data_IF_757124209655
#
_entry.id   IF_757124209655
#
_cell.length_a   1.000
_cell.length_b   1.000
_cell.length_c   1.000
_cell.angle_alpha   90.00
_cell.angle_beta   90.00
_cell.angle_gamma   90.00
#
_symmetry.space_group_name_H-M   'P 1'
#
loop_
_entity.id
_entity.type
_entity.pdbx_description
1 polymer ?
#
# COMPACT_ATOMS: atom_id res chain seq x y z
N UNK A 1 -7.31 6.43 4.27
CA UNK A 1 -8.47 5.73 3.32
C UNK A 1 -9.03 6.08 2.14
N UNK A 2 -9.84 7.36 1.91
CA UNK A 2 -10.12 8.22 1.21
C UNK A 2 -9.15 8.13 -0.29
N UNK A 3 -7.93 8.95 -0.78
CA UNK A 3 -7.02 8.47 -1.17
C UNK A 3 -6.10 7.40 -1.36
N UNK A 4 -6.32 6.23 -0.49
CA UNK A 4 -5.91 4.98 -0.81
C UNK A 4 -7.08 4.44 -1.90
N UNK A 5 -8.34 4.41 -1.48
CA UNK A 5 -9.50 3.94 -2.66
C UNK A 5 -9.26 4.48 -3.61
N UNK A 6 -9.27 5.71 -3.73
CA UNK A 6 -9.01 6.74 -4.97
C UNK A 6 -7.73 6.20 -5.70
N UNK A 7 -6.42 6.35 -5.54
CA UNK A 7 -5.67 5.50 -5.69
C UNK A 7 -5.42 3.97 -6.46
N UNK A 8 -5.87 3.55 -5.95
CA UNK A 8 -6.23 1.55 -6.18
C UNK A 8 -7.63 1.42 -7.47
N UNK A 9 -8.44 2.51 -7.04
CA UNK A 9 -9.26 2.47 -8.37
C UNK A 9 -8.82 3.10 -9.59
N UNK A 10 -8.32 4.10 -9.53
CA UNK A 10 -7.30 4.78 -10.61
C UNK A 10 -6.28 3.70 -11.46
N UNK A 11 -5.12 3.04 -11.00
CA UNK A 11 -4.51 2.02 -10.74
C UNK A 11 -5.37 0.84 -11.42
N UNK A 12 -6.53 0.36 -11.16
CA UNK A 12 -7.39 -0.19 -11.87
C UNK A 12 -7.85 -0.11 -13.50
N UNK A 13 -7.95 1.76 -13.51
CA UNK A 13 -8.07 2.08 -14.67
C UNK A 13 -9.86 2.13 -14.47
N UNK A 14 -10.41 1.77 -13.38
CA UNK A 14 -12.10 2.36 -13.09
C UNK A 14 -11.98 3.22 -12.85
N UNK A 15 -13.32 4.29 -14.01
CA UNK A 15 -13.52 5.29 -13.78
C UNK A 15 -14.38 5.50 -12.37
N UNK A 16 -14.70 6.82 -11.66
CA UNK A 16 -15.16 6.88 -10.54
C UNK A 16 -16.77 6.19 -10.76
N UNK A 17 -17.47 7.26 -11.81
CA UNK A 17 -18.93 6.89 -12.21
C UNK A 17 -19.03 5.30 -12.81
N UNK A 18 -18.06 4.39 -13.31
CA UNK A 18 -18.27 3.17 -13.52
C UNK A 18 -18.33 2.06 -12.32
N UNK A 19 -17.21 2.45 -11.75
CA UNK A 19 -17.57 1.72 -10.17
C UNK A 19 -18.47 2.34 -9.00
N UNK A 20 -19.29 3.36 -9.01
CA UNK A 20 -20.25 4.07 -8.20
C UNK A 20 -21.57 3.26 -9.10
N UNK A 21 -21.53 3.04 -10.03
CA UNK A 21 -22.50 2.54 -10.79
C UNK A 21 -23.00 0.82 -10.79
N UNK A 22 -21.73 0.07 -10.57
CA UNK A 22 -21.61 -1.40 -10.34
C UNK A 22 -21.70 -1.50 -8.69
N UNK A 23 -21.64 -0.12 -7.73
CA UNK A 23 -21.74 -0.78 -6.27
C UNK A 23 -23.34 -0.26 -6.07
N UNK A 24 -23.96 0.04 -7.14
CA UNK A 24 -25.03 0.45 -6.57
C UNK A 24 -24.78 1.82 -5.89
N UNK A 25 -24.67 2.78 -5.80
CA UNK A 25 -24.47 4.12 -4.94
C UNK A 25 -24.07 5.16 -6.25
N UNK A 26 -24.22 6.52 -5.27
CA UNK A 26 -24.13 7.88 -6.19
C UNK A 26 -22.58 7.98 -6.72
N UNK A 27 -22.01 8.82 -7.62
CA UNK A 27 -20.90 9.19 -7.79
C UNK A 27 -20.80 10.54 -7.05
N UNK A 28 -21.55 10.88 -6.38
CA UNK A 28 -21.45 12.07 -5.19
C UNK A 28 -20.87 11.73 -4.25
N UNK A 29 -21.51 10.61 -3.81
CA UNK A 29 -21.32 9.59 -2.71
C UNK A 29 -19.51 9.34 -2.46
N UNK A 30 -19.21 8.66 -3.64
CA UNK A 30 -17.63 7.83 -3.84
C UNK A 30 -17.07 8.86 -4.24
N UNK A 31 -17.33 10.11 -4.56
CA UNK A 31 -16.55 10.89 -4.50
C UNK A 31 -16.35 12.10 -3.11
N UNK A 32 -16.96 11.55 -2.23
CA UNK A 32 -16.89 12.49 -0.92
C UNK A 32 -15.98 11.28 0.41
N UNK A 33 -16.47 10.13 -0.13
CA UNK A 33 -15.47 9.31 0.11
C UNK A 33 -13.93 8.63 -0.08
N UNK A 34 -13.73 9.10 -0.80
CA UNK A 34 -12.64 8.85 -2.16
C UNK A 34 -11.75 10.56 -1.51
N UNK A 35 -12.29 11.76 -1.34
CA UNK A 35 -11.85 12.76 -0.88
C UNK A 35 -11.90 12.95 0.93
N UNK A 36 -12.19 11.60 1.52
CA UNK A 36 -12.01 11.49 3.13
C UNK A 36 -13.16 12.62 3.43
N UNK A 37 -14.17 13.16 3.01
CA UNK A 37 -15.01 14.06 3.45
C UNK A 37 -15.89 13.21 4.03
N UNK A 38 -16.58 11.97 3.69
CA UNK A 38 -17.39 10.53 4.08
C UNK A 38 -16.14 9.81 5.24
N UNK A 39 -17.32 9.34 6.01
CA UNK A 39 -16.56 8.18 6.90
C UNK A 39 -16.56 6.79 6.37
N UNK A 40 -15.25 6.27 6.51
CA UNK A 40 -14.99 5.38 6.20
C UNK A 40 -16.00 4.28 5.62
N UNK A 41 -15.97 3.47 4.59
CA UNK A 41 -17.48 2.66 4.13
C UNK A 41 -17.97 1.55 4.61
N UNK A 42 -18.93 0.84 5.16
CA UNK A 42 -19.35 -0.74 6.07
C UNK A 42 -18.33 -1.69 5.32
N UNK A 43 -18.32 -2.64 6.06
CA UNK A 43 -17.60 -3.86 5.89
C UNK A 43 -18.21 -4.35 4.51
N UNK A 44 -19.04 -4.19 4.53
CA UNK A 44 -19.74 -5.39 3.29
C UNK A 44 -19.54 -4.28 1.81
N UNK A 45 -19.47 -2.86 2.22
CA UNK A 45 -19.37 -2.06 1.23
C UNK A 45 -17.81 -2.02 0.99
N UNK A 46 -16.46 -2.31 1.62
CA UNK A 46 -15.36 -2.46 1.78
C UNK A 46 -15.32 -3.67 0.51
N UNK A 47 -16.08 -4.85 1.41
CA UNK A 47 -16.13 -5.85 0.45
C UNK A 47 -16.71 -6.11 -1.24
N UNK A 48 -17.62 -5.26 -1.23
CA UNK A 48 -17.86 -4.78 -2.68
C UNK A 48 -17.35 -4.09 -3.90
N UNK A 49 -16.48 -3.02 -3.43
CA UNK A 49 -15.44 -2.14 -3.94
C UNK A 49 -14.03 -3.20 -4.33
N UNK A 50 -13.35 -3.99 -3.28
CA UNK A 50 -12.71 -4.87 -3.11
C UNK A 50 -12.75 -6.25 -4.40
N UNK A 51 -13.97 -6.77 -4.47
CA UNK A 51 -14.50 -7.34 -5.86
C UNK A 51 -14.58 -6.73 -6.88
N UNK A 52 -14.57 -5.19 -7.13
CA UNK A 52 -14.95 -4.95 -8.34
C UNK A 52 -13.76 -4.80 -8.56
N UNK A 53 -12.86 -4.32 -7.74
CA UNK A 53 -11.17 -3.74 -7.80
C UNK A 53 -10.40 -4.70 -8.18
N UNK A 54 -11.07 -6.15 -7.99
CA UNK A 54 -10.01 -7.70 -8.08
C UNK A 54 -9.40 -7.87 -6.41
N UNK A 55 -9.40 -7.26 -5.79
CA UNK A 55 -8.42 -6.72 -4.58
C UNK A 55 -8.89 -8.08 -3.53
N UNK A 56 -7.91 -8.34 -2.37
CA UNK A 56 -8.25 -8.85 -1.58
C UNK A 56 -9.38 -8.03 -0.42
N UNK A 57 -10.20 -8.01 0.33
CA UNK A 57 -11.30 -7.45 0.56
C UNK A 57 -10.25 -7.23 2.38
N UNK A 58 -9.91 -8.09 2.71
CA UNK A 58 -8.54 -7.81 4.17
C UNK A 58 -8.08 -6.57 3.78
N UNK A 59 -7.55 -5.94 2.49
CA UNK A 59 -6.58 -4.97 2.24
C UNK A 59 -7.46 -3.58 2.57
N UNK A 60 -8.66 -3.43 2.10
CA UNK A 60 -9.93 -2.60 1.94
C UNK A 60 -10.04 -2.56 3.26
N UNK A 61 -10.91 -3.70 4.31
CA UNK A 61 -10.65 -3.74 5.82
C UNK A 61 -9.60 -2.50 6.84
N UNK A 62 -8.93 -3.67 6.52
CA UNK A 62 -7.62 -3.56 7.43
C UNK A 62 -7.34 -1.62 7.08
N UNK A 63 -7.07 -0.77 5.56
CA UNK A 63 -7.15 0.15 5.41
C UNK A 63 -8.32 1.22 5.86
N UNK A 64 -9.00 0.96 6.19
CA UNK A 64 -10.29 1.35 6.88
C UNK A 64 -10.41 1.30 8.27
N UNK A 65 -9.57 0.72 9.00
CA UNK A 65 -9.40 0.44 10.39
C UNK A 65 -10.85 -0.39 10.81
N UNK A 66 -11.36 -1.21 9.90
CA UNK A 66 -12.84 -2.08 9.57
C UNK A 66 -12.19 -3.77 10.20
N UNK A 67 -13.01 -3.89 10.75
CA UNK A 67 -12.87 -5.41 11.47
C UNK A 67 -14.00 -6.40 10.73
N UNK A 68 -13.15 -7.58 9.74
CA UNK A 68 -13.57 -8.28 8.61
C UNK A 68 -15.17 -8.89 9.40
N UNK A 69 -15.97 -9.06 8.60
CA UNK A 69 -17.18 -9.54 8.86
C UNK A 69 -17.16 -11.06 8.94
N UNK A 70 -16.03 -11.71 8.56
CA UNK A 70 -15.71 -12.82 8.84
C UNK A 70 -15.24 -13.19 10.31
N UNK A 71 -14.61 -12.16 10.98
CA UNK A 71 -14.52 -12.31 12.37
C UNK A 71 -15.49 -12.09 13.36
N UNK A 72 -16.77 -11.74 12.79
CA UNK A 72 -18.24 -11.43 13.72
C UNK A 72 -18.70 -13.05 13.42
N UNK A 73 -18.77 -12.97 11.97
CA UNK A 73 -19.69 -14.84 11.87
C UNK A 73 -18.54 -16.01 12.32
N UNK A 74 -17.44 -15.65 12.52
CA UNK A 74 -16.51 -16.95 13.52
C UNK A 74 -16.40 -17.23 14.39
N UNK A 75 -16.78 -15.64 15.20
CA UNK A 75 -16.85 -16.06 16.56
C UNK A 75 -18.42 -16.34 17.23
N UNK A 76 -19.15 -15.96 16.18
CA UNK A 76 -20.70 -16.94 16.40
C UNK A 76 -20.29 -18.71 16.20
N UNK A 77 -19.57 -18.65 15.19
CA UNK A 77 -19.50 -20.53 15.43
C UNK A 77 -18.39 -20.80 15.94
N UNK A 78 -17.73 -20.25 16.83
CA UNK A 78 -16.66 -20.53 17.75
C UNK A 78 -16.48 -19.71 18.63
N UNK A 79 -18.05 -19.40 19.94
CA UNK A 79 -17.44 -18.96 20.76
C UNK A 79 -16.39 -19.13 21.53
N UNK A 80 -15.69 -20.25 21.53
CA UNK A 80 -14.89 -20.04 22.59
C UNK A 80 -13.18 -19.48 22.22
N UNK A 81 -13.60 -19.19 20.92
CA UNK A 81 -12.41 -17.77 20.76
C UNK A 81 -12.40 -16.44 20.90
N UNK A 82 -13.65 -16.36 21.79
CA UNK A 82 -14.04 -14.58 22.50
C UNK A 82 -13.07 -14.79 23.77
N UNK A 83 -12.91 -15.48 24.35
CA UNK A 83 -11.76 -15.05 25.80
C UNK A 83 -10.36 -15.38 24.94
N UNK A 84 -9.55 -15.41 24.02
CA UNK A 84 -8.78 -15.22 23.54
C UNK A 84 -8.61 -13.79 23.17
N UNK A 85 -9.25 -13.37 22.62
CA UNK A 85 -9.30 -11.87 22.18
C UNK A 85 -9.30 -10.97 23.15
N UNK A 86 -10.42 -11.45 24.34
CA UNK A 86 -10.38 -10.58 25.46
C UNK A 86 -9.06 -10.51 26.01
N UNK A 87 -8.24 -12.02 26.73
CA UNK A 87 -6.96 -11.93 27.03
C UNK A 87 -5.81 -11.10 26.20
N UNK A 88 -6.61 -10.47 25.07
CA UNK A 88 -4.84 -10.06 23.72
C UNK A 88 -5.97 -8.76 24.24
N UNK A 89 -6.66 -7.98 24.44
CA UNK A 89 -7.51 -6.76 24.91
C UNK A 89 -6.80 -6.61 26.07
N UNK A 90 -7.15 -7.39 27.20
CA UNK A 90 -6.75 -6.72 28.51
C UNK A 90 -5.44 -6.53 28.90
N UNK A 91 -4.55 -7.41 28.25
CA UNK A 91 -3.25 -7.15 28.07
C UNK A 91 -2.37 -5.72 27.39
N UNK A 92 -3.06 -5.63 26.34
CA UNK A 92 -2.85 -4.24 25.70
C UNK A 92 -2.11 -5.01 24.94
N UNK A 93 -2.32 -5.84 23.89
CA UNK A 93 -1.03 -6.38 23.12
C UNK A 93 -0.62 -5.50 21.98
N UNK A 94 0.35 -5.07 21.88
CA UNK A 94 0.50 -4.12 20.43
C UNK A 94 0.81 -4.49 19.20
N UNK A 95 1.42 -3.73 18.26
CA UNK A 95 1.15 -3.90 16.82
C UNK A 95 2.47 -5.21 17.02
N UNK A 96 3.60 -5.01 17.49
CA UNK A 96 4.80 -5.93 17.67
C UNK A 96 4.71 -7.34 18.35
N UNK A 97 4.06 -7.34 19.91
CA UNK A 97 2.92 -8.71 20.28
C UNK A 97 2.25 -9.46 19.45
N UNK A 98 1.34 -8.70 18.84
CA UNK A 98 0.25 -9.12 17.75
C UNK A 98 0.72 -9.50 16.84
N UNK A 99 2.08 -8.95 16.34
CA UNK A 99 2.89 -10.05 15.37
C UNK A 99 3.39 -11.32 15.68
N UNK A 100 4.26 -11.25 16.86
CA UNK A 100 4.46 -12.47 17.53
C UNK A 100 3.44 -13.21 17.44
N UNK A 101 2.30 -13.12 17.83
CA UNK A 101 0.99 -14.05 18.37
C UNK A 101 1.15 -15.32 16.74
N UNK A 102 0.82 -13.92 16.06
CA UNK A 102 0.51 -14.00 14.36
C UNK A 102 1.42 -15.29 13.78
N UNK A 103 3.08 -15.05 14.35
CA UNK A 103 3.93 -15.82 13.66
C UNK A 103 3.77 -16.77 14.41
N UNK A 104 3.64 -16.81 15.47
CA UNK A 104 3.23 -18.37 16.38
C UNK A 104 2.31 -19.04 15.78
N UNK A 105 0.69 -18.75 15.41
CA UNK A 105 0.12 -19.19 14.69
C UNK A 105 0.25 -19.84 13.52
N UNK A 106 0.46 -19.16 12.41
CA UNK A 106 1.11 -19.40 11.48
C UNK A 106 2.12 -20.40 11.27
N UNK A 107 2.92 -20.51 12.25
CA UNK A 107 4.13 -21.69 12.34
C UNK A 107 3.31 -23.28 12.70
N UNK A 108 2.90 -23.19 13.44
CA UNK A 108 1.47 -23.94 14.39
C UNK A 108 0.57 -24.41 13.98
N UNK A 109 -0.03 -23.84 13.18
CA UNK A 109 -1.55 -24.27 12.64
C UNK A 109 -1.56 -23.59 10.99
N UNK A 110 -0.72 -24.12 9.70
CA UNK A 110 -0.42 -23.22 8.91
C UNK A 110 -1.87 -23.81 7.84
N UNK A 111 -2.30 -22.42 7.12
CA UNK A 111 -2.97 -22.47 6.40
C UNK A 111 -3.66 -23.76 5.52
N UNK A 112 -4.63 -24.49 5.21
CA UNK A 112 -4.70 -25.32 4.24
C UNK A 112 -4.93 -24.41 3.21
N UNK A 113 -3.89 -24.46 1.93
CA UNK A 113 -3.74 -23.55 0.70
C UNK A 113 -5.03 -22.79 -0.10
N UNK A 114 -6.50 -22.91 0.51
CA UNK A 114 -7.32 -22.60 0.26
C UNK A 114 -7.93 -21.48 1.08
N UNK A 115 -7.27 -20.54 0.89
CA UNK A 115 -7.26 -18.54 1.12
C UNK A 115 -6.10 -18.00 1.34
N UNK A 116 -5.50 -18.05 0.24
CA UNK A 116 -4.63 -17.14 0.24
C UNK A 116 -4.58 -15.87 -0.11
N UNK A 117 -4.70 -15.21 1.04
CA UNK A 117 -4.56 -13.24 1.04
C UNK A 117 -3.26 -12.98 0.17
N UNK A 118 -3.40 -12.66 -0.91
CA UNK A 118 -2.40 -12.44 -1.75
C UNK A 118 -1.24 -11.43 -1.19
N UNK A 119 -2.00 -10.85 0.27
CA UNK A 119 -1.29 -10.06 0.46
C UNK A 119 0.32 -10.26 0.51
N UNK A 120 0.84 -11.88 1.05
CA UNK A 120 2.16 -12.50 1.41
C UNK A 120 2.95 -12.43 0.13
N UNK A 121 2.65 -12.38 -1.24
CA UNK A 121 3.06 -12.52 -2.60
C UNK A 121 3.42 -11.72 -3.24
N UNK A 122 3.16 -10.61 -2.48
CA UNK A 122 3.09 -9.21 -3.18
C UNK A 122 4.37 -8.26 -2.28
N UNK A 123 5.18 -8.71 -1.86
CA UNK A 123 6.01 -7.78 -0.90
C UNK A 123 6.71 -7.18 -1.97
N UNK A 124 7.64 -5.90 -1.03
CA UNK A 124 8.18 -4.81 -1.67
C UNK A 124 9.49 -5.34 -1.18
N UNK A 125 9.87 -5.91 -0.27
CA UNK A 125 11.21 -6.06 -0.03
C UNK A 125 12.23 -6.65 -0.78
N UNK A 126 11.38 -7.92 -1.46
CA UNK A 126 12.03 -8.39 -2.27
C UNK A 126 12.57 -7.35 -3.84
N UNK A 127 11.95 -6.52 -3.87
CA UNK A 127 12.16 -5.83 -5.14
C UNK A 127 12.95 -4.57 -4.31
N UNK A 128 13.23 -4.18 -3.09
CA UNK A 128 14.56 -2.94 -2.77
C UNK A 128 15.66 -3.71 -2.70
N UNK A 129 16.65 -2.92 -3.41
CA UNK A 129 17.78 -2.76 -2.66
C UNK A 129 18.58 -2.28 -2.03
N UNK A 130 19.47 -1.90 -1.36
CA UNK A 130 20.55 -0.73 -0.55
C UNK A 130 20.93 0.42 -1.59
N UNK A 131 20.92 -0.15 -2.52
CA UNK A 131 21.52 1.33 -4.19
C UNK A 131 20.13 1.81 -4.50
N UNK A 132 18.85 1.27 -4.33
CA UNK A 132 17.94 1.57 -4.33
C UNK A 132 16.93 2.74 -3.12
N UNK A 133 17.47 2.84 -2.19
CA UNK A 133 17.08 3.43 -1.41
C UNK A 133 17.85 5.02 -1.19
N UNK A 134 17.33 5.68 -1.32
CA UNK A 134 17.55 6.93 -0.97
C UNK A 134 16.91 7.82 -0.07
N UNK A 135 17.98 8.26 1.43
CA UNK A 135 17.38 8.75 2.32
C UNK A 135 17.59 10.37 2.34
N UNK A 136 16.41 10.78 2.99
CA UNK A 136 16.77 12.35 3.90
C UNK A 136 16.91 13.15 2.12
N UNK A 137 16.19 12.72 1.08
CA UNK A 137 15.93 13.65 -0.18
C UNK A 137 15.72 14.97 -0.24
N UNK A 138 16.51 15.97 0.30
CA UNK A 138 15.61 17.48 -0.14
C UNK A 138 15.43 17.50 -1.96
N UNK A 139 14.08 18.38 -1.69
CA UNK A 139 13.55 18.28 -3.17
C UNK A 139 12.28 19.33 -3.07
N UNK A 140 12.37 19.90 -3.89
CA UNK A 140 10.58 20.85 -3.94
C UNK A 140 9.53 20.66 -4.72
N UNK A 141 10.16 19.56 -5.31
CA UNK A 141 8.72 18.69 -6.28
C UNK A 141 9.17 17.39 -6.57
N UNK A 142 8.00 16.87 -6.63
CA UNK A 142 7.97 15.47 -6.74
C UNK A 142 8.97 14.69 -8.13
N UNK A 143 9.26 15.32 -8.75
CA UNK A 143 9.98 15.67 -9.72
C UNK A 143 11.78 15.43 -9.61
N UNK A 144 12.06 15.86 -8.70
CA UNK A 144 13.26 15.52 -8.20
C UNK A 144 13.32 14.40 -7.69
N UNK A 145 12.41 13.39 -7.00
CA UNK A 145 12.67 12.44 -6.04
C UNK A 145 12.61 11.26 -7.39
N UNK A 146 11.30 11.37 -8.56
CA UNK A 146 11.21 9.83 -9.27
C UNK A 146 12.85 10.32 -10.27
N UNK A 147 13.23 11.28 -10.70
CA UNK A 147 14.32 11.46 -11.28
C UNK A 147 15.65 10.73 -10.78
N UNK A 148 15.74 10.97 -9.42
CA UNK A 148 17.09 10.73 -8.87
C UNK A 148 16.41 8.74 -8.98
N UNK A 149 15.52 8.21 -8.14
CA UNK A 149 15.22 6.76 -8.13
C UNK A 149 14.98 6.54 -9.90
N UNK A 150 14.53 7.19 -10.83
CA UNK A 150 14.58 6.23 -12.34
C UNK A 150 16.21 6.20 -12.63
N UNK A 151 17.00 7.12 -12.08
CA UNK A 151 18.49 7.01 -12.24
C UNK A 151 19.06 5.68 -11.53
N UNK A 152 18.61 5.80 -10.43
CA UNK A 152 19.02 4.45 -9.53
C UNK A 152 18.57 2.85 -10.15
N UNK A 153 17.15 3.35 -10.72
CA UNK A 153 16.70 1.85 -11.26
C UNK A 153 17.33 1.80 -12.74
N UNK A 154 17.38 2.49 -13.53
CA UNK A 154 18.60 2.49 -14.87
C UNK A 154 19.31 1.90 -14.73
N UNK A 155 20.17 1.61 -13.18
CA UNK A 155 21.74 1.26 -13.36
C UNK A 155 21.54 0.15 -12.97
N UNK A 156 20.37 -0.60 -13.14
CA UNK A 156 19.98 -2.27 -12.94
C UNK A 156 19.96 -2.85 -14.59
N UNK A 157 20.70 -3.95 -14.59
CA UNK A 157 20.88 -4.69 -15.59
C UNK A 157 19.22 -4.72 -16.10
N UNK A 158 19.07 -4.79 -17.68
CA UNK A 158 17.83 -5.22 -18.27
C UNK A 158 17.03 -4.10 -18.07
N UNK A 159 17.04 -3.05 -17.34
CA UNK A 159 16.74 -1.66 -17.41
C UNK A 159 16.49 -0.82 -18.43
N UNK A 160 15.05 0.39 -18.56
CA UNK A 160 15.35 0.86 -19.74
C UNK A 160 15.99 2.12 -18.85
N UNK A 161 16.30 3.29 -19.98
CA UNK A 161 16.97 4.11 -19.38
C UNK A 161 16.64 4.85 -18.55
N UNK A 162 17.11 5.81 -17.65
CA UNK A 162 16.54 6.95 -16.57
C UNK A 162 15.30 7.81 -16.93
N UNK A 163 16.00 8.45 -18.80
CA UNK A 163 14.99 9.44 -18.90
C UNK A 163 13.73 8.79 -19.34
N UNK A 164 13.28 7.37 -20.10
CA UNK A 164 12.35 6.88 -20.34
C UNK A 164 11.64 6.58 -18.95
N UNK A 165 12.33 6.03 -17.97
CA UNK A 165 11.79 5.28 -16.81
C UNK A 165 10.87 6.92 -15.68
N UNK A 166 11.93 8.09 -15.97
CA UNK A 166 11.03 9.30 -15.45
C UNK A 166 10.32 9.61 -16.43
N UNK A 167 9.78 9.54 -17.22
CA UNK A 167 8.78 9.99 -18.35
C UNK A 167 7.84 9.23 -17.99
N UNK A 168 7.85 7.76 -17.73
CA UNK A 168 6.95 7.36 -17.44
C UNK A 168 6.66 7.34 -15.89
N UNK A 169 7.07 8.00 -14.93
CA UNK A 169 6.79 8.38 -13.60
C UNK A 169 6.15 9.45 -13.85
N UNK A 170 5.93 10.33 -14.31
CA UNK A 170 5.72 11.85 -14.51
C UNK A 170 4.37 11.69 -15.36
N UNK A 171 4.54 11.00 -16.14
CA UNK A 171 2.84 10.83 -17.09
C UNK A 171 1.84 9.64 -15.63
N UNK A 172 2.37 9.31 -14.98
CA UNK A 172 1.34 8.51 -14.15
C UNK A 172 1.13 9.65 -12.95
N UNK A 173 1.98 10.50 -12.57
CA UNK A 173 2.19 11.34 -11.84
C UNK A 173 1.01 12.23 -11.63
N UNK A 174 1.20 12.67 -13.33
CA UNK A 174 -0.04 13.73 -13.68
C UNK A 174 -1.60 12.77 -13.74
N UNK A 175 -1.70 11.36 -14.08
CA UNK A 175 -3.09 10.31 -14.75
C UNK A 175 -3.29 10.30 -13.03
N UNK A 176 -2.49 9.94 -11.97
CA UNK A 176 -2.92 9.30 -10.98
C UNK A 176 -2.83 10.22 -9.26
N UNK A 177 -1.83 11.05 -9.70
CA UNK A 177 -0.93 11.36 -8.47
C UNK A 177 -0.45 10.59 -7.87
N UNK A 178 0.45 11.25 -6.59
CA UNK A 178 1.42 9.97 -6.03
C UNK A 178 0.44 9.41 -4.53
N UNK A 179 -0.11 10.24 -4.28
CA UNK A 179 -0.77 10.02 -2.44
C UNK A 179 -1.23 8.23 -2.11
N UNK A 180 -1.12 7.56 -1.56
CA UNK A 180 -1.96 6.61 -0.90
C UNK A 180 -2.47 6.82 0.28
N UNK A 181 -1.75 7.80 0.99
CA UNK A 181 -1.96 8.53 2.28
C UNK A 181 -1.31 8.16 3.54
N UNK A 182 -1.38 8.45 5.13
CA UNK A 182 -0.57 8.89 6.33
C UNK A 182 0.94 8.53 5.97
N UNK A 183 1.13 9.85 4.80
CA UNK A 183 2.49 10.68 4.47
C UNK A 183 3.64 9.48 3.66
N UNK A 184 2.53 8.65 2.97
CA UNK A 184 3.32 7.65 2.19
C UNK A 184 2.81 7.95 0.50
N UNK A 185 3.60 7.85 -0.24
CA UNK A 185 3.17 7.72 -1.68
C UNK A 185 3.47 6.64 -2.62
N UNK A 186 3.17 6.59 -3.54
CA UNK A 186 3.56 5.62 -4.32
C UNK A 186 3.32 5.86 -5.96
N UNK A 187 4.23 5.83 -6.86
CA UNK A 187 4.50 5.85 -8.28
C UNK A 187 4.83 4.28 -9.17
N UNK A 188 3.53 4.34 -9.62
CA UNK A 188 3.47 2.61 -10.67
C UNK A 188 3.71 3.10 -12.08
N UNK A 189 4.94 2.61 -12.84
CA UNK A 189 4.89 2.50 -14.11
C UNK A 189 5.10 1.38 -14.72
N UNK A 190 4.70 1.37 -15.91
CA UNK A 190 4.42 -0.21 -16.76
C UNK A 190 5.55 0.59 -18.02
N UNK A 191 6.73 -0.28 -17.81
CA UNK A 191 7.76 0.41 -19.00
C UNK A 191 8.22 -1.32 -20.26
N UNK A 192 8.08 -0.76 -21.51
CA UNK A 192 8.42 -2.12 -22.19
C UNK A 192 9.84 -2.38 -22.16
N UNK A 193 10.48 -3.90 -21.73
CA UNK A 193 11.55 -4.34 -20.97
C UNK A 193 12.07 -4.15 -19.82
N UNK A 194 11.40 -3.12 -19.03
CA UNK A 194 11.68 -3.51 -17.63
C UNK A 194 11.24 -5.08 -17.20
N UNK A 195 12.24 -4.77 -15.47
CA UNK A 195 11.84 -5.86 -14.64
C UNK A 195 10.97 -5.45 -13.38
N UNK A 196 10.22 -6.27 -12.85
CA UNK A 196 9.79 -5.79 -11.51
C UNK A 196 11.16 -5.53 -10.44
N UNK A 197 10.66 -4.09 -10.18
CA UNK A 197 11.93 -3.60 -9.24
C UNK A 197 11.13 -2.50 -8.60
N UNK A 198 11.70 -2.05 -7.51
CA UNK A 198 11.14 -0.90 -6.95
C UNK A 198 12.57 -0.01 -6.24
N UNK A 199 12.27 1.31 -6.24
CA UNK A 199 12.84 2.18 -5.19
C UNK A 199 12.33 2.87 -4.01
N UNK A 200 12.86 3.07 -3.27
CA UNK A 200 12.42 3.99 -1.99
C UNK A 200 13.54 5.29 -1.62
N UNK A 201 12.25 6.45 -1.84
CA UNK A 201 12.82 7.33 -1.60
C UNK A 201 12.31 8.32 -0.22
N UNK A 202 13.19 8.62 0.48
CA UNK A 202 12.62 8.78 1.83
C UNK A 202 13.11 10.44 2.10
N UNK A 203 11.97 11.74 2.50
CA UNK A 203 11.77 12.73 1.67
C UNK A 203 12.06 13.85 3.31
N UNK A 204 13.03 14.81 3.53
CA UNK A 204 13.17 15.28 4.36
C UNK A 204 13.81 16.76 4.07
N UNK A 205 12.77 17.53 3.85
CA UNK A 205 11.63 17.41 4.43
C UNK A 205 10.37 17.12 4.21
N UNK A 206 9.53 16.41 4.54
CA UNK A 206 8.21 16.04 3.80
C UNK A 206 7.82 17.33 3.20
N UNK A 207 7.35 16.22 1.75
CA UNK A 207 7.26 17.20 0.83
C UNK A 207 5.24 17.49 0.63
N UNK A 208 4.94 19.06 0.68
CA UNK A 208 3.45 18.77 0.33
C UNK A 208 3.02 18.42 -1.24
N UNK A 209 1.69 17.64 -1.13
CA UNK A 209 1.12 17.37 -2.49
C UNK A 209 -0.29 17.90 -2.48
N UNK A 210 -0.92 17.49 -3.66
CA UNK A 210 -2.34 17.70 -4.43
C UNK A 210 -2.94 16.12 -3.66
N UNK A 211 -2.29 15.51 -2.97
CA UNK A 211 -3.42 14.35 -2.59
C UNK A 211 -4.71 14.81 -1.34
N UNK A 212 -5.72 14.10 -1.76
CA UNK A 212 -6.76 14.44 -1.21
C UNK A 212 -6.84 14.74 0.60
N UNK A 213 -6.14 13.85 0.78
CA UNK A 213 -5.69 14.19 2.50
C UNK A 213 -4.72 15.11 3.24
N UNK A 214 -4.01 16.01 2.10
CA UNK A 214 -3.10 16.90 2.25
C UNK A 214 -2.22 16.97 3.42
N UNK A 215 -2.05 15.34 3.26
CA UNK A 215 -0.40 15.11 4.72
C UNK A 215 0.48 15.02 3.28
N UNK A 216 1.28 15.61 3.95
CA UNK A 216 3.08 16.04 3.17
C UNK A 216 3.47 14.53 3.16
N UNK A 217 4.58 14.30 1.92
CA UNK A 217 4.93 12.71 1.62
C UNK A 217 6.05 12.83 2.22
N UNK A 218 6.29 11.98 3.17
CA UNK A 218 7.67 11.82 3.93
C UNK A 218 8.24 10.47 2.91
N UNK A 219 7.62 9.34 2.34
CA UNK A 219 7.87 7.90 2.07
C UNK A 219 7.30 8.18 0.59
N UNK A 220 7.76 7.86 -0.56
CA UNK A 220 7.64 7.61 -1.94
C UNK A 220 8.55 6.30 -2.28
N UNK A 221 7.37 5.53 -2.36
CA UNK A 221 7.96 3.83 -3.32
C UNK A 221 7.68 4.01 -4.96
N UNK A 222 8.33 4.10 -5.77
CA UNK A 222 8.54 4.09 -7.05
C UNK A 222 8.70 2.31 -7.62
N UNK A 223 7.47 2.10 -8.12
CA UNK A 223 7.38 0.25 -9.36
C UNK A 223 7.52 0.73 -10.51
N UNK A 224 8.26 0.11 -11.23
CA UNK A 224 8.16 -0.39 -12.42
C UNK A 224 8.01 -1.93 -12.30
N UNK A 225 7.23 -2.06 -13.81
CA UNK A 225 6.88 -3.55 -14.29
C UNK A 225 6.84 -3.39 -15.79
N UNK A 226 7.43 -4.28 -16.30
CA UNK A 226 7.40 -4.60 -18.14
C UNK A 226 5.40 -4.44 -18.54
N UNK A 227 4.54 -4.52 -17.69
CA UNK A 227 3.57 -4.27 -18.08
C UNK A 227 3.08 -3.75 -16.94
N UNK A 228 1.59 -3.27 -17.63
CA UNK A 228 0.18 -3.26 -16.30
C UNK A 228 -0.62 -4.69 -16.15
N UNK A 229 -0.23 -5.11 -14.69
CA UNK A 229 -0.80 -6.22 -14.19
C UNK A 229 -2.08 -6.20 -12.94
N UNK A 230 -2.64 -7.28 -12.99
CA UNK A 230 -2.95 -7.41 -11.30
C UNK A 230 -1.89 -7.12 -10.08
N UNK A 231 -0.95 -7.76 -10.49
CA UNK A 231 0.19 -8.15 -9.41
C UNK A 231 1.13 -6.57 -9.23
N UNK A 232 0.83 -5.77 -10.32
CA UNK A 232 0.94 -4.55 -9.93
C UNK A 232 0.23 -3.80 -9.13
N UNK A 233 -0.87 -4.08 -9.71
CA UNK A 233 -2.26 -3.12 -8.71
C UNK A 233 -2.06 -3.99 -6.87
N UNK A 234 -1.62 -5.44 -6.94
CA UNK A 234 -1.60 -5.78 -5.20
C UNK A 234 -0.51 -5.26 -4.80
N UNK A 235 0.87 -4.78 -5.76
CA UNK A 235 1.70 -4.34 -5.07
C UNK A 235 1.33 -2.69 -4.35
N UNK A 236 0.73 -1.97 -5.30
CA UNK A 236 0.09 -0.71 -4.70
C UNK A 236 -0.75 -0.88 -3.73
N UNK A 237 -1.28 -2.05 -3.93
CA UNK A 237 -2.55 -2.22 -2.48
C UNK A 237 -1.31 -2.61 -1.23
N UNK A 238 -0.57 -3.64 -1.73
CA UNK A 238 0.12 -3.55 -0.45
C UNK A 238 1.25 -2.03 0.08
N UNK A 239 1.96 -1.55 -0.28
CA UNK A 239 2.11 -0.34 -0.23
C UNK A 239 0.92 0.49 0.44
N UNK A 240 -0.22 0.47 0.42
CA UNK A 240 -1.66 1.47 0.91
C UNK A 240 -1.80 0.85 2.31
N UNK A 241 -1.23 -0.59 2.40
CA UNK A 241 -1.49 -1.06 3.58
C UNK A 241 0.00 -0.52 4.40
N UNK A 242 1.05 -1.05 4.06
CA UNK A 242 1.83 -0.45 4.95
C UNK A 242 1.86 0.96 5.40
N UNK A 243 1.23 1.67 4.53
CA UNK A 243 1.36 3.29 5.08
C UNK A 243 0.42 3.27 5.94
N UNK A 244 -0.78 2.29 6.08
CA UNK A 244 -2.12 2.61 7.28
C UNK A 244 -1.37 1.91 8.46
N UNK A 245 -0.07 1.54 8.33
CA UNK A 245 0.59 0.50 9.47
C UNK A 245 1.68 1.29 10.16
N UNK A 246 1.87 2.89 9.64
CA UNK A 246 2.88 3.56 9.99
C UNK A 246 4.19 3.38 9.04
N UNK A 247 4.37 2.83 8.07
CA UNK A 247 5.45 2.88 7.33
C UNK A 247 6.32 4.57 7.26
N UNK A 248 5.30 5.31 7.07
CA UNK A 248 6.10 6.21 7.58
C UNK A 248 6.69 7.29 8.94
N UNK A 249 5.98 6.42 9.81
CA UNK A 249 6.33 6.71 10.84
C UNK A 249 7.87 5.73 11.42
N UNK A 250 7.89 4.41 10.98
CA UNK A 250 9.03 3.46 11.01
C UNK A 250 10.24 4.10 10.16
N UNK A 251 10.09 4.59 9.15
CA UNK A 251 11.09 5.01 8.41
C UNK A 251 11.87 6.29 8.76
N UNK A 252 10.80 7.18 9.35
CA UNK A 252 11.40 8.40 10.01
C UNK A 252 12.86 8.84 10.31
N UNK A 253 13.61 7.95 11.05
CA UNK A 253 15.11 8.30 11.92
C UNK A 253 15.46 7.22 11.18
N UNK A 254 16.03 6.62 10.09
CA UNK A 254 16.82 5.90 9.40
C UNK A 254 18.01 6.28 8.68
N UNK A 255 18.76 5.83 9.30
CA UNK A 255 20.59 6.35 8.95
C UNK A 255 20.84 5.93 7.69
N UNK A 256 20.61 4.18 7.59
CA UNK A 256 21.42 3.82 6.79
C UNK A 256 20.25 2.30 5.29
N UNK A 257 20.46 2.89 4.23
CA UNK A 257 19.45 2.38 3.64
C UNK A 257 19.24 0.93 3.75
N UNK A 258 20.10 0.33 4.09
CA UNK A 258 20.03 -1.34 4.48
C UNK A 258 18.59 -1.58 5.87
N UNK A 259 19.18 -0.16 6.51
CA UNK A 259 18.02 -0.65 8.00
C UNK A 259 16.75 -0.06 6.99
N UNK A 260 16.42 0.98 6.48
CA UNK A 260 15.32 1.24 5.68
C UNK A 260 14.43 -0.21 5.32
N UNK A 261 15.35 -0.90 4.27
CA UNK A 261 15.21 -2.25 3.50
C UNK A 261 14.72 -3.46 4.62
N UNK A 262 15.06 -3.15 6.03
CA UNK A 262 14.43 -4.05 7.44
C UNK A 262 13.62 -3.98 7.70
N UNK A 263 13.66 -2.68 8.07
CA UNK A 263 12.06 -1.81 8.40
C UNK A 263 10.98 -2.32 7.68
N UNK A 264 10.84 -2.31 6.12
CA UNK A 264 10.27 -2.54 5.62
C UNK A 264 9.91 -3.94 5.50
N UNK A 265 10.49 -4.95 5.57
CA UNK A 265 10.82 -6.31 5.42
C UNK A 265 10.24 -6.95 6.56
N UNK A 266 10.06 -5.79 7.85
CA UNK A 266 9.63 -6.26 9.44
C UNK A 266 8.23 -6.05 9.54
N UNK A 267 7.49 -4.94 8.77
CA UNK A 267 6.48 -4.27 8.78
C UNK A 267 5.48 -5.48 7.56
N UNK A 268 6.00 -6.01 6.67
CA UNK A 268 5.30 -7.11 5.91
C UNK A 268 5.68 -8.28 6.66
N UNK A 269 6.32 -8.65 7.63
CA UNK A 269 5.72 -10.08 8.25
C UNK A 269 5.17 -10.10 9.18
N UNK A 270 4.44 -8.76 9.71
CA UNK A 270 3.07 -8.79 10.24
C UNK A 270 2.03 -8.68 9.53
N UNK A 271 2.03 -8.70 8.30
CA UNK A 271 1.11 -8.82 6.76
C UNK A 271 0.35 -9.29 6.41
#
# INVERSE_FOLDING_TARGET
MGTTLRRLRLESGVSLRDLARRLGVSSAYLSRVEHGLDAAPTPERLEAIASELGLPASLLLEVGHRVSPFVERYLEHEPQAAPLFLEIAARGLGAEELAEVQRYVARRFPKRAALEDGAGAHRLSPLLDTERVVLALHCDALEDAYQIASARLAALPRMPDASVLAEAFRAREEEVGAGVGAGVGVLCAAVAGAQPRAALVLLAPPLATDAPDAEPLSVLVLLVAPTRSRETLLRVAHVARLAARGMASALRDVAHPDEARQRVATLELVA
#
